data_IF_037692226194
#
_entry.id   IF_037692226194
#
_cell.length_a   1.000
_cell.length_b   1.000
_cell.length_c   1.000
_cell.angle_alpha   90.00
_cell.angle_beta   90.00
_cell.angle_gamma   90.00
#
_symmetry.space_group_name_H-M   'P 1'
#
loop_
_entity.id
_entity.type
_entity.pdbx_description
1 polymer ?
#
# COMPACT_ATOMS: atom_id res chain seq x y z
N UNK A 1 -17.78 4.24 -23.04
CA UNK A 1 -18.24 3.65 -21.36
C UNK A 1 -18.40 2.33 -21.89
N UNK A 2 -17.04 1.95 -21.06
CA UNK A 2 -16.56 0.85 -21.34
C UNK A 2 -17.60 0.05 -19.85
N UNK A 3 -18.83 -0.50 -19.95
CA UNK A 3 -19.04 -1.16 -18.76
C UNK A 3 -18.48 -2.50 -18.19
N UNK A 4 -17.55 -2.45 -17.61
CA UNK A 4 -17.01 -4.04 -17.10
C UNK A 4 -17.76 -4.39 -16.39
N UNK A 5 -18.54 -5.22 -16.64
CA UNK A 5 -19.35 -6.02 -15.34
C UNK A 5 -18.26 -7.48 -14.84
N UNK A 6 -17.85 -7.04 -13.71
CA UNK A 6 -17.12 -7.90 -13.19
C UNK A 6 -18.01 -9.46 -12.62
N UNK A 7 -18.10 -10.15 -13.23
CA UNK A 7 -19.31 -11.15 -12.97
C UNK A 7 -17.94 -12.37 -13.33
N UNK A 8 -17.47 -12.98 -12.04
CA UNK A 8 -16.99 -14.11 -12.02
C UNK A 8 -17.99 -15.61 -11.38
N UNK A 9 -18.44 -16.19 -12.14
CA UNK A 9 -19.51 -17.20 -11.93
C UNK A 9 -18.28 -18.38 -11.53
N UNK A 10 -17.12 -18.08 -11.28
CA UNK A 10 -16.12 -19.53 -11.15
C UNK A 10 -14.96 -18.51 -10.10
N UNK A 11 -14.74 -19.14 -8.98
CA UNK A 11 -13.38 -18.89 -7.89
C UNK A 11 -12.44 -18.60 -8.52
N UNK A 12 -12.27 -17.96 -10.04
CA UNK A 12 -10.97 -18.05 -10.83
C UNK A 12 -9.95 -17.53 -10.15
N UNK A 13 -8.54 -17.81 -10.29
CA UNK A 13 -7.51 -17.65 -9.46
C UNK A 13 -7.13 -16.06 -10.32
N UNK A 14 -7.33 -15.43 -9.06
CA UNK A 14 -6.93 -13.98 -9.06
C UNK A 14 -5.35 -13.56 -9.39
N UNK A 15 -5.62 -12.71 -10.99
CA UNK A 15 -3.99 -13.08 -11.48
C UNK A 15 -3.49 -11.37 -10.47
N UNK A 16 -2.43 -11.14 -10.14
CA UNK A 16 -2.24 -9.79 -9.36
C UNK A 16 -1.27 -8.98 -10.10
N UNK A 17 -0.95 -8.18 -10.77
CA UNK A 17 0.35 -7.12 -11.09
C UNK A 17 0.99 -6.64 -9.77
N UNK A 18 1.92 -6.55 -9.02
CA UNK A 18 2.80 -6.01 -8.19
C UNK A 18 3.46 -4.75 -8.52
N UNK A 19 3.43 -3.32 -7.86
CA UNK A 19 4.50 -2.45 -8.02
C UNK A 19 4.81 -1.82 -6.86
N UNK A 20 5.72 -1.75 -6.44
CA UNK A 20 6.70 -1.06 -5.52
C UNK A 20 8.00 -0.33 -5.45
N UNK A 21 8.17 0.68 -4.75
CA UNK A 21 9.46 1.36 -4.66
C UNK A 21 10.82 0.66 -3.66
N UNK A 22 9.97 -0.49 -2.92
CA UNK A 22 11.01 -1.27 -2.44
C UNK A 22 11.77 -0.38 -1.32
N UNK A 23 11.34 0.02 -0.75
CA UNK A 23 12.15 1.04 0.14
C UNK A 23 12.61 0.76 1.60
N UNK A 24 11.63 0.18 2.26
CA UNK A 24 11.12 -0.27 3.84
C UNK A 24 10.57 -1.63 3.94
N UNK A 25 10.12 -1.77 5.19
CA UNK A 25 9.75 -2.78 5.76
C UNK A 25 8.26 -3.09 5.57
N UNK A 26 7.34 -1.87 5.14
CA UNK A 26 6.25 -1.85 4.96
C UNK A 26 5.48 -3.08 3.60
N UNK A 27 6.71 -1.84 2.48
CA UNK A 27 6.36 -2.80 1.09
C UNK A 27 6.84 -3.95 1.32
N UNK A 28 7.86 -4.55 1.79
CA UNK A 28 8.40 -5.78 1.91
C UNK A 28 7.26 -6.95 2.67
N UNK A 29 7.27 -6.09 3.29
CA UNK A 29 6.15 -7.10 5.03
C UNK A 29 4.46 -7.12 3.58
N UNK A 30 4.16 -6.64 2.73
CA UNK A 30 3.03 -6.56 2.16
C UNK A 30 3.35 -7.59 1.07
N UNK A 31 3.91 -7.63 0.73
CA UNK A 31 4.69 -8.72 -0.57
C UNK A 31 4.37 -9.90 0.43
N UNK A 32 5.07 -10.40 1.05
CA UNK A 32 5.49 -11.17 1.97
C UNK A 32 4.64 -12.13 2.20
N UNK A 33 3.10 -10.86 3.05
CA UNK A 33 1.96 -11.46 3.69
C UNK A 33 1.64 -12.04 2.64
N UNK A 34 1.45 -11.25 1.23
CA UNK A 34 0.39 -11.85 0.51
C UNK A 34 0.94 -13.16 -0.33
N UNK A 35 2.54 -13.43 -0.39
CA UNK A 35 2.92 -14.44 -0.97
C UNK A 35 2.74 -15.62 0.02
N UNK A 36 2.83 -15.35 1.19
CA UNK A 36 2.74 -16.32 2.45
C UNK A 36 1.21 -16.83 2.44
N UNK A 37 -0.15 -16.07 2.38
CA UNK A 37 -1.39 -15.87 2.06
C UNK A 37 -1.45 -17.32 0.67
N UNK A 38 -1.30 -17.10 -0.54
CA UNK A 38 -0.96 -17.67 -1.17
C UNK A 38 -0.61 -18.57 -1.53
N UNK A 39 0.69 -19.17 -0.67
CA UNK A 39 1.48 -20.28 -0.70
C UNK A 39 0.53 -21.40 0.28
N UNK A 40 -0.27 -20.65 1.36
CA UNK A 40 -1.40 -21.59 2.20
C UNK A 40 -2.62 -21.67 1.60
N UNK A 41 -2.73 -21.15 0.43
CA UNK A 41 -3.89 -21.90 -0.02
C UNK A 41 -5.01 -20.56 0.19
N UNK A 42 -4.59 -20.07 1.54
CA UNK A 42 -5.73 -19.08 2.13
C UNK A 42 -6.15 -17.95 0.99
N UNK A 43 -5.25 -17.43 0.00
CA UNK A 43 -5.30 -16.89 -1.37
C UNK A 43 -5.63 -17.27 -2.49
N UNK A 44 -6.91 -17.52 -3.38
CA UNK A 44 -6.81 -18.18 -4.57
C UNK A 44 -6.00 -16.94 -5.34
N UNK A 45 -4.71 -16.70 -5.67
CA UNK A 45 -4.57 -16.19 -6.27
C UNK A 45 -2.56 -16.24 -6.97
N UNK A 46 -2.14 -15.25 -7.90
CA UNK A 46 -1.29 -15.66 -8.40
C UNK A 46 -0.31 -13.96 -8.39
N UNK A 47 0.57 -13.33 -8.01
CA UNK A 47 1.32 -12.44 -8.06
C UNK A 47 1.92 -12.76 -9.32
N UNK A 48 1.69 -12.28 -10.79
CA UNK A 48 2.34 -12.40 -12.17
C UNK A 48 3.76 -11.38 -12.66
N UNK A 49 3.67 -10.68 -11.69
CA UNK A 49 4.77 -10.12 -11.91
C UNK A 49 5.27 -9.16 -10.89
N UNK A 50 6.48 -8.46 -10.84
CA UNK A 50 6.56 -7.52 -9.58
C UNK A 50 7.23 -6.44 -10.44
N UNK A 51 6.60 -5.15 -10.07
CA UNK A 51 7.16 -3.88 -11.12
C UNK A 51 7.98 -3.33 -9.83
N UNK A 52 9.21 -2.36 -10.21
CA UNK A 52 9.89 -1.82 -8.97
C UNK A 52 10.60 -0.80 -10.07
N UNK A 53 10.30 0.38 -9.31
CA UNK A 53 10.76 1.77 -9.56
C UNK A 53 12.11 2.13 -10.10
N UNK A 54 13.18 1.14 -9.55
CA UNK A 54 14.66 1.38 -8.56
C UNK A 54 15.04 0.34 -9.29
N UNK A 55 16.69 0.19 -9.20
CA UNK A 55 17.64 -0.78 -9.80
C UNK A 55 18.20 -1.52 -8.51
N UNK A 56 19.02 -2.73 -9.15
CA UNK A 56 20.24 -2.85 -8.06
C UNK A 56 21.19 -2.23 -8.02
N UNK A 57 21.65 -1.88 -6.80
CA UNK A 57 23.03 -1.03 -6.17
C UNK A 57 22.51 -0.20 -5.93
N UNK A 58 21.35 0.41 -6.23
CA UNK A 58 20.65 1.83 -5.64
C UNK A 58 20.73 2.03 -3.99
N UNK A 59 19.97 0.90 -3.43
CA UNK A 59 20.01 1.33 -1.90
C UNK A 59 20.11 -0.36 -1.15
N UNK A 60 20.08 -0.64 0.11
CA UNK A 60 20.45 -1.61 0.51
C UNK A 60 19.11 -2.50 0.80
N UNK A 61 18.41 -1.85 1.08
CA UNK A 61 16.64 -2.00 1.10
C UNK A 61 16.00 -2.12 -0.36
N UNK A 62 16.42 -1.73 -1.41
CA UNK A 62 16.09 -1.83 -2.71
C UNK A 62 16.98 -3.42 -2.94
N UNK A 63 17.71 -3.77 -2.75
CA UNK A 63 18.58 -4.93 -2.99
C UNK A 63 17.96 -6.11 -2.26
N UNK A 64 17.32 -6.00 -0.84
CA UNK A 64 16.34 -7.26 -0.51
C UNK A 64 15.77 -7.32 -0.93
N UNK A 65 14.70 -6.21 -1.30
CA UNK A 65 13.29 -6.54 -1.66
C UNK A 65 13.49 -7.37 -2.99
N UNK A 66 14.25 -6.82 -4.13
CA UNK A 66 14.73 -6.86 -5.41
C UNK A 66 15.01 -9.07 -5.04
N UNK A 67 15.82 -9.24 -4.26
CA UNK A 67 16.53 -10.46 -4.23
C UNK A 67 15.15 -11.29 -3.24
N UNK A 68 14.82 -10.66 -2.88
CA UNK A 68 13.45 -11.59 -2.10
C UNK A 68 12.38 -11.92 -2.88
N UNK A 69 12.21 -11.06 -4.26
CA UNK A 69 11.06 -11.00 -5.47
C UNK A 69 11.96 -12.13 -6.26
N UNK A 70 13.21 -12.12 -6.48
CA UNK A 70 13.74 -13.39 -7.47
C UNK A 70 13.45 -14.48 -6.69
N UNK A 71 13.78 -14.37 -5.37
CA UNK A 71 13.86 -15.63 -4.43
C UNK A 71 12.68 -16.58 -4.58
N UNK A 72 11.75 -15.74 -4.71
CA UNK A 72 10.14 -16.59 -5.07
C UNK A 72 9.73 -16.85 -6.25
N UNK A 73 10.82 -16.66 -7.08
CA UNK A 73 10.85 -16.89 -8.67
C UNK A 73 9.95 -15.98 -9.56
N UNK A 74 9.63 -15.04 -9.17
CA UNK A 74 8.31 -14.33 -9.81
C UNK A 74 9.25 -13.41 -11.04
N UNK A 75 8.71 -12.93 -12.23
CA UNK A 75 9.23 -11.94 -12.94
C UNK A 75 9.24 -10.50 -12.31
N UNK A 76 10.16 -10.38 -12.37
CA UNK A 76 11.17 -8.96 -11.54
C UNK A 76 11.20 -8.17 -12.86
N UNK A 77 10.26 -6.62 -12.76
CA UNK A 77 10.93 -5.63 -13.95
C UNK A 77 11.27 -4.91 -13.21
N UNK A 78 12.21 -4.52 -13.88
CA UNK A 78 12.72 -2.84 -13.44
C UNK A 78 13.03 -1.71 -14.13
N UNK A 79 12.50 -0.55 -14.22
CA UNK A 79 12.71 0.37 -14.24
C UNK A 79 13.25 1.69 -13.70
N UNK A 80 14.34 2.58 -13.27
CA UNK A 80 14.57 2.92 -12.10
C UNK A 80 14.25 4.29 -13.21
N UNK A 81 13.18 5.48 -12.01
CA UNK A 81 12.95 6.26 -12.02
C UNK A 81 14.00 7.67 -12.22
N UNK A 82 15.08 7.47 -11.21
CA UNK A 82 16.22 8.57 -11.45
C UNK A 82 16.97 7.70 -12.45
N UNK A 83 17.37 7.13 -13.09
CA UNK A 83 17.97 6.98 -14.24
C UNK A 83 17.07 7.28 -15.61
N UNK A 84 15.95 6.88 -15.14
CA UNK A 84 14.87 8.06 -16.74
C UNK A 84 15.38 8.99 -16.57
N UNK A 85 14.93 9.67 -15.82
CA UNK A 85 15.04 11.28 -15.07
C UNK A 85 16.49 11.84 -15.85
N UNK A 86 17.60 11.15 -15.04
CA UNK A 86 18.90 11.63 -15.92
C UNK A 86 19.15 11.27 -17.65
N UNK A 87 18.57 10.10 -18.26
CA UNK A 87 18.17 9.96 -19.50
C UNK A 87 17.29 11.11 -20.16
N UNK A 88 16.38 11.60 -19.42
CA UNK A 88 15.60 12.49 -19.70
C UNK A 88 16.17 14.03 -19.06
N UNK A 89 17.40 14.37 -19.65
CA UNK A 89 17.78 15.96 -19.66
C UNK A 89 17.67 16.46 -17.58
N UNK A 90 17.48 15.36 -16.90
CA UNK A 90 17.06 15.67 -15.56
C UNK A 90 15.47 16.50 -15.97
N UNK A 91 14.35 16.26 -16.53
CA UNK A 91 13.41 17.24 -16.44
C UNK A 91 12.54 17.01 -15.15
N UNK A 92 11.61 18.19 -14.98
CA UNK A 92 10.98 18.05 -13.53
C UNK A 92 10.44 16.71 -13.92
N UNK A 93 10.39 15.83 -12.76
CA UNK A 93 9.70 14.88 -12.56
C UNK A 93 7.94 14.88 -13.31
N UNK A 94 7.44 16.10 -13.05
CA UNK A 94 5.89 16.14 -13.26
C UNK A 94 5.64 15.96 -14.92
N UNK A 95 6.85 16.35 -15.87
CA UNK A 95 6.89 16.25 -17.51
C UNK A 95 6.67 14.78 -18.00
N UNK A 96 7.48 14.29 -16.79
CA UNK A 96 8.46 12.65 -17.49
C UNK A 96 6.98 11.50 -16.50
N UNK A 97 6.30 11.97 -16.24
CA UNK A 97 5.22 10.69 -15.64
C UNK A 97 4.38 9.88 -16.52
N UNK A 98 4.16 10.86 -17.27
CA UNK A 98 3.51 9.65 -18.61
C UNK A 98 4.42 9.19 -19.52
N UNK A 99 5.85 9.71 -19.70
CA UNK A 99 6.79 9.02 -20.47
C UNK A 99 7.15 7.53 -19.44
N UNK A 100 6.77 7.97 -18.75
CA UNK A 100 7.36 6.99 -17.70
C UNK A 100 6.80 5.93 -17.61
N UNK A 101 5.61 6.11 -17.61
CA UNK A 101 4.34 5.03 -16.88
C UNK A 101 3.77 4.53 -18.71
N UNK A 102 4.23 5.10 -19.96
CA UNK A 102 3.94 4.41 -20.95
C UNK A 102 5.11 3.36 -21.17
N UNK A 103 6.47 3.75 -20.54
CA UNK A 103 7.42 3.16 -20.93
C UNK A 103 7.76 1.48 -20.07
N UNK A 104 6.90 1.59 -18.68
CA UNK A 104 6.08 0.60 -17.90
C UNK A 104 5.54 -0.25 -18.18
N UNK A 105 4.20 0.22 -19.02
CA UNK A 105 3.66 -0.46 -19.38
C UNK A 105 3.59 -1.22 -20.46
N UNK A 106 4.92 -0.67 -21.52
CA UNK A 106 5.68 -1.09 -22.58
C UNK A 106 6.21 -2.83 -22.03
N UNK A 107 6.95 -2.41 -20.84
CA UNK A 107 7.97 -3.69 -20.44
C UNK A 107 7.00 -4.40 -19.67
N UNK A 108 5.44 -4.50 -19.32
CA UNK A 108 4.73 -5.25 -18.71
C UNK A 108 3.71 -6.22 -19.57
N UNK A 109 4.03 -5.76 -21.13
CA UNK A 109 2.67 -6.28 -21.92
C UNK A 109 3.27 -7.47 -22.31
N UNK A 110 3.96 -8.58 -22.21
CA UNK A 110 4.04 -9.70 -22.00
C UNK A 110 3.35 -10.54 -20.65
N UNK A 111 2.80 -9.59 -19.59
CA UNK A 111 2.20 -9.76 -18.55
C UNK A 111 0.57 -9.55 -18.18
N UNK A 112 -0.17 -10.34 -17.83
CA UNK A 112 -1.16 -10.24 -17.48
C UNK A 112 -2.19 -9.99 -16.22
N UNK A 113 -2.62 -8.96 -15.86
CA UNK A 113 -3.56 -8.97 -14.38
C UNK A 113 -4.45 -8.59 -14.10
N UNK A 114 -5.48 -9.11 -13.40
CA UNK A 114 -7.04 -8.26 -13.34
C UNK A 114 -7.21 -7.70 -12.26
N UNK A 115 -6.34 -7.31 -11.41
CA UNK A 115 -5.92 -6.52 -10.70
C UNK A 115 -4.44 -5.89 -10.27
N UNK A 116 -3.96 -4.75 -10.07
CA UNK A 116 -2.48 -4.07 -9.69
C UNK A 116 -2.91 -3.50 -8.59
N UNK A 117 -1.57 -4.07 -7.15
CA UNK A 117 -1.58 -3.40 -6.10
C UNK A 117 -0.19 -2.26 -6.30
N UNK A 118 -0.17 -1.23 -5.75
CA UNK A 118 0.76 -0.39 -5.26
C UNK A 118 0.86 -0.03 -3.52
N UNK A 119 2.19 -1.34 -3.77
CA UNK A 119 2.59 -1.65 -1.90
C UNK A 119 4.01 -0.53 -1.91
N UNK A 120 3.35 0.24 -1.59
CA UNK A 120 4.36 1.71 -1.33
C UNK A 120 5.64 2.21 -2.41
N UNK A 121 4.15 2.23 -3.36
CA UNK A 121 4.80 2.72 -4.84
C UNK A 121 4.53 4.10 -4.58
N UNK A 122 6.13 4.71 -4.99
CA UNK A 122 6.07 6.53 -4.59
C UNK A 122 6.55 7.55 -5.60
N UNK A 123 5.51 7.24 -6.49
CA UNK A 123 5.68 7.86 -7.66
C UNK A 123 3.49 8.05 -8.27
N UNK A 124 3.77 9.05 -8.83
CA UNK A 124 1.93 9.50 -9.24
C UNK A 124 2.36 8.82 -10.97
N UNK A 125 1.28 7.74 -10.51
CA UNK A 125 1.45 7.10 -11.97
C UNK A 125 0.21 7.48 -13.15
N UNK A 126 -0.36 8.64 -13.10
CA UNK A 126 -1.56 8.81 -14.28
C UNK A 126 -2.20 7.60 -15.24
N UNK A 127 -1.25 6.84 -15.58
CA UNK A 127 -1.25 6.49 -17.04
C UNK A 127 -1.37 5.06 -16.91
N UNK A 128 -0.39 4.59 -15.79
CA UNK A 128 -0.72 3.26 -15.06
C UNK A 128 -1.98 2.69 -14.63
N UNK A 129 -1.97 4.25 -13.69
CA UNK A 129 -3.48 3.88 -12.88
C UNK A 129 -5.23 3.80 -14.22
N UNK A 130 -4.69 4.31 -14.97
CA UNK A 130 -5.83 3.99 -16.01
C UNK A 130 -5.64 3.12 -17.02
N UNK A 131 -4.75 2.38 -16.92
CA UNK A 131 -4.14 1.04 -17.54
C UNK A 131 -4.59 -0.31 -16.83
N UNK A 132 -3.99 -0.33 -15.48
CA UNK A 132 -4.38 -1.17 -14.39
C UNK A 132 -5.78 -0.68 -13.55
N UNK A 133 -6.51 -1.65 -12.98
CA UNK A 133 -7.31 -1.47 -11.68
C UNK A 133 -6.54 -1.74 -10.57
N UNK A 134 -6.04 -0.71 -10.11
CA UNK A 134 -4.76 -0.20 -9.12
C UNK A 134 -5.43 -0.17 -8.15
N UNK A 135 -5.04 -1.03 -6.72
CA UNK A 135 -5.50 -1.06 -5.44
C UNK A 135 -4.03 -0.36 -4.66
N UNK A 136 -4.30 0.56 -3.68
CA UNK A 136 -3.40 1.11 -2.89
C UNK A 136 -3.97 0.82 -1.61
N UNK A 137 -3.04 1.00 -0.34
CA UNK A 137 -2.99 0.37 0.89
C UNK A 137 -2.50 2.24 1.14
N UNK A 138 -3.36 3.07 2.11
CA UNK A 138 -2.97 4.09 2.61
C UNK A 138 -3.65 3.81 4.18
N UNK A 139 -2.49 4.11 5.11
CA UNK A 139 -2.99 4.17 6.36
C UNK A 139 -3.01 5.36 7.51
N UNK A 140 -4.41 5.84 6.53
CA UNK A 140 -5.38 6.54 7.49
C UNK A 140 -7.06 5.86 6.78
N UNK A 141 -7.71 6.65 7.69
CA UNK A 141 -9.06 6.16 7.40
C UNK A 141 -8.97 6.95 6.23
N UNK A 142 -10.95 6.76 5.58
CA UNK A 142 -11.36 7.86 4.82
C UNK A 142 -11.99 8.86 5.24
N UNK A 143 -11.02 10.13 4.87
CA UNK A 143 -11.49 11.46 4.84
C UNK A 143 -10.23 12.19 5.90
N UNK A 144 -9.59 11.63 6.80
CA UNK A 144 -9.06 11.52 7.36
C UNK A 144 -7.43 12.68 6.71
N UNK A 145 -6.04 11.85 6.46
CA UNK A 145 -4.99 12.45 6.27
C UNK A 145 -4.84 11.84 4.51
N UNK A 146 -4.49 13.07 3.96
CA UNK A 146 -3.28 12.71 2.16
C UNK A 146 -2.33 12.74 2.35
N UNK A 147 -1.56 11.80 1.58
CA UNK A 147 -0.27 11.68 1.37
C UNK A 147 0.67 10.85 2.39
N UNK A 148 1.49 11.02 3.12
CA UNK A 148 2.94 10.66 3.77
C UNK A 148 1.95 9.72 4.57
N UNK A 149 2.67 8.82 5.06
CA UNK A 149 2.05 7.83 6.39
C UNK A 149 2.58 8.68 7.74
N UNK A 150 3.46 9.27 7.32
CA UNK A 150 4.30 9.97 8.87
C UNK A 150 3.55 11.02 8.93
N UNK A 151 2.81 11.88 7.75
CA UNK A 151 1.65 13.00 8.17
C UNK A 151 0.35 12.49 8.85
N UNK A 152 0.38 11.00 8.51
CA UNK A 152 -1.20 10.56 8.93
C UNK A 152 -1.25 10.05 10.42
N UNK A 153 0.19 9.46 11.03
CA UNK A 153 0.30 9.47 12.38
C UNK A 153 0.43 11.35 13.08
N UNK A 154 1.41 11.59 12.59
CA UNK A 154 1.10 13.18 13.05
C UNK A 154 -0.17 13.58 13.37
N UNK A 155 -0.97 13.60 12.20
CA UNK A 155 -2.38 14.25 12.59
C UNK A 155 -3.41 13.58 13.92
N UNK A 156 -2.66 11.99 13.99
CA UNK A 156 -3.55 10.88 14.90
C UNK A 156 -3.17 11.74 16.05
N UNK A 157 -1.79 12.29 16.39
CA UNK A 157 -1.02 12.68 17.54
C UNK A 157 -1.49 14.15 18.29
N UNK A 158 -1.74 15.05 16.64
CA UNK A 158 -1.96 16.79 16.59
C UNK A 158 -3.56 16.92 17.08
N UNK A 159 -4.01 16.07 16.58
CA UNK A 159 -5.50 16.18 16.59
C UNK A 159 -6.13 15.40 17.39
N UNK A 160 -5.36 14.87 18.58
CA UNK A 160 -5.85 14.11 19.80
C UNK A 160 -6.32 12.97 19.47
N UNK A 161 -6.51 12.11 18.33
CA UNK A 161 -7.72 10.97 17.89
C UNK A 161 -7.88 10.04 18.97
N UNK A 162 -8.73 9.56 18.78
CA UNK A 162 -8.82 7.87 19.97
C UNK A 162 -8.51 7.03 19.14
N UNK A 163 -8.96 6.81 17.73
CA UNK A 163 -8.84 5.91 17.01
C UNK A 163 -8.73 5.94 15.30
N UNK A 164 -7.82 5.17 14.67
CA UNK A 164 -6.89 5.00 13.58
C UNK A 164 -7.07 3.74 12.79
N UNK A 165 -6.01 4.01 11.28
CA UNK A 165 -6.83 2.87 10.79
C UNK A 165 -6.20 3.09 9.23
N UNK A 166 -6.18 2.16 8.44
CA UNK A 166 -6.12 2.17 7.42
C UNK A 166 -6.93 1.90 6.17
N UNK A 167 -6.98 2.44 5.12
CA UNK A 167 -8.12 1.87 4.24
C UNK A 167 -7.42 1.56 3.01
N UNK A 168 -8.21 0.33 1.32
CA UNK A 168 -7.62 -0.10 0.63
C UNK A 168 -8.42 0.71 -0.46
N UNK A 169 -8.00 1.16 -0.73
CA UNK A 169 -8.94 2.22 -2.47
C UNK A 169 -8.20 2.00 -3.56
N UNK A 170 -9.00 2.11 -4.89
CA UNK A 170 -8.92 2.37 -5.71
C UNK A 170 -7.67 3.27 -6.58
N UNK A 171 -6.38 3.18 -6.69
CA UNK A 171 -5.12 4.27 -7.25
C UNK A 171 -6.14 5.54 -8.48
N UNK A 172 -5.65 6.26 -8.18
CA UNK A 172 -6.37 7.82 -9.47
C UNK A 172 -5.39 8.70 -9.78
N UNK A 173 -5.82 9.29 -10.85
CA UNK A 173 -4.70 10.69 -10.69
C UNK A 173 -4.36 11.67 -9.49
N UNK A 174 -5.92 11.52 -8.54
CA UNK A 174 -5.92 12.13 -7.36
C UNK A 174 -5.16 11.56 -6.30
N UNK A 175 -4.52 12.09 -5.96
CA UNK A 175 -3.43 10.50 -4.70
C UNK A 175 -4.34 10.30 -3.49
N UNK A 176 -4.09 9.21 -3.19
CA UNK A 176 -5.64 8.89 -1.88
C UNK A 176 -6.75 9.43 -1.76
N UNK A 177 -7.59 9.71 -3.28
CA UNK A 177 -8.76 10.27 -3.39
C UNK A 177 -9.81 9.29 -4.60
N UNK A 178 -9.31 8.01 -4.87
CA UNK A 178 -10.45 7.22 -5.27
C UNK A 178 -11.06 6.31 -4.73
N UNK A 179 -12.05 5.60 -5.13
CA UNK A 179 -13.31 4.96 -4.34
C UNK A 179 -12.35 3.67 -3.38
N UNK A 180 -12.84 3.86 -2.11
CA UNK A 180 -12.44 3.08 -1.01
C UNK A 180 -13.42 1.71 -1.10
N UNK A 181 -12.18 0.57 -0.71
CA UNK A 181 -12.71 -0.62 -0.74
C UNK A 181 -13.23 -1.26 0.22
N UNK A 182 -12.25 -1.17 1.21
CA UNK A 182 -11.82 -1.67 2.35
C UNK A 182 -11.34 -0.64 3.53
N UNK A 183 -11.88 -1.08 4.58
CA UNK A 183 -11.32 -0.43 5.96
C UNK A 183 -10.45 -1.44 7.05
N UNK A 184 -10.07 -0.94 7.85
CA UNK A 184 -9.23 -1.51 9.40
C UNK A 184 -9.23 -0.70 10.24
N UNK A 185 -9.95 -0.45 11.27
CA UNK A 185 -9.88 0.56 12.47
C UNK A 185 -8.96 -0.12 13.67
N UNK A 186 -8.69 1.17 14.43
CA UNK A 186 -8.37 0.39 15.79
C UNK A 186 -8.09 1.71 16.53
N UNK A 187 -8.13 1.42 17.96
CA UNK A 187 -8.39 2.23 18.73
C UNK A 187 -6.48 2.57 19.17
N UNK A 188 -6.06 3.86 19.40
CA UNK A 188 -5.06 4.70 19.57
C UNK A 188 -5.18 4.86 21.60
N UNK A 189 -5.91 4.54 22.04
CA UNK A 189 -6.12 4.36 23.58
C UNK A 189 -5.92 3.16 24.31
N UNK A 190 -6.29 3.31 25.55
CA UNK A 190 -5.51 1.94 26.44
C UNK A 190 -4.51 1.33 26.80
N UNK A 191 -4.05 0.24 27.72
CA UNK A 191 -2.94 0.25 28.09
C UNK A 191 -1.80 0.40 27.16
N UNK A 192 -1.68 -0.19 25.74
CA UNK A 192 -0.61 0.17 25.32
C UNK A 192 -0.24 1.69 24.23
N UNK A 193 -1.49 2.50 24.90
CA UNK A 193 -1.05 3.90 24.18
C UNK A 193 -1.33 5.06 25.08
N UNK A 194 -1.82 4.49 26.51
CA UNK A 194 -2.04 5.82 27.65
C UNK A 194 -0.91 5.79 28.14
N UNK A 195 0.18 5.74 28.49
CA UNK A 195 1.57 5.93 29.09
C UNK A 195 2.15 6.77 28.21
N UNK A 196 2.06 6.60 26.46
CA UNK A 196 2.68 6.70 25.78
C UNK A 196 1.97 8.65 25.29
N UNK A 197 0.56 8.52 25.61
CA UNK A 197 -0.23 9.87 26.01
C UNK A 197 0.05 10.70 26.82
N UNK A 198 0.17 10.27 28.26
CA UNK A 198 0.72 10.71 29.48
C UNK A 198 1.92 11.38 28.96
N UNK A 199 3.12 10.71 28.49
CA UNK A 199 4.33 11.48 28.02
C UNK A 199 4.71 12.28 27.07
N UNK A 200 3.68 12.89 26.48
CA UNK A 200 3.07 13.76 25.63
C UNK A 200 2.54 15.32 26.09
N UNK A 201 1.76 14.87 27.58
CA UNK A 201 1.08 16.14 28.23
C UNK A 201 1.77 17.25 27.95
N UNK A 202 1.17 18.53 27.94
CA UNK A 202 1.72 19.33 28.55
C UNK A 202 2.71 20.01 27.27
N UNK A 203 3.05 19.54 26.48
CA UNK A 203 3.68 19.37 24.99
C UNK A 203 3.28 20.00 23.72
N UNK A 204 3.30 20.82 23.01
CA UNK A 204 3.01 21.21 21.47
C UNK A 204 3.48 20.48 20.85
N UNK A 205 3.13 20.01 19.57
CA UNK A 205 3.15 19.07 18.43
C UNK A 205 4.34 19.86 17.71
N UNK A 206 4.73 21.24 17.54
CA UNK A 206 5.93 21.64 17.11
C UNK A 206 6.95 21.37 17.78
N UNK A 207 7.45 21.39 19.07
CA UNK A 207 8.11 20.63 19.97
C UNK A 207 8.20 19.52 19.94
N UNK A 208 7.22 18.41 19.95
CA UNK A 208 7.68 17.06 19.93
C UNK A 208 8.53 16.85 18.26
N UNK A 209 7.61 17.19 17.32
CA UNK A 209 8.51 16.90 15.86
C UNK A 209 10.03 17.56 16.05
N UNK A 210 10.10 18.28 16.47
CA UNK A 210 11.76 19.04 16.41
C UNK A 210 12.38 18.29 17.54
N UNK A 211 12.54 17.87 18.79
CA UNK A 211 12.92 17.34 19.62
C UNK A 211 13.17 15.38 19.29
N UNK A 212 12.14 15.07 18.99
CA UNK A 212 11.58 13.50 18.60
C UNK A 212 11.73 13.09 17.54
N UNK A 213 10.97 14.03 16.94
CA UNK A 213 10.29 13.09 15.63
C UNK A 213 9.58 11.89 15.23
N UNK A 214 9.91 11.31 14.43
CA UNK A 214 9.83 10.00 14.09
C UNK A 214 10.23 8.63 15.75
N UNK A 215 11.17 9.25 16.82
CA UNK A 215 11.84 8.60 17.30
C UNK A 215 10.87 8.80 18.68
N UNK A 216 9.75 9.24 18.46
CA UNK A 216 8.69 9.51 19.67
C UNK A 216 8.07 8.67 19.95
N UNK A 217 8.07 8.02 21.36
CA UNK A 217 7.33 6.83 21.91
C UNK A 217 6.13 6.29 21.13
N UNK A 218 5.37 7.40 21.29
CA UNK A 218 3.68 7.60 20.58
C UNK A 218 4.10 7.06 19.26
N UNK A 219 4.70 7.68 18.92
CA UNK A 219 4.86 7.78 17.44
C UNK A 219 5.05 6.36 17.05
N UNK A 220 6.21 5.74 17.24
CA UNK A 220 6.69 4.29 17.16
C UNK A 220 5.50 3.37 17.23
N UNK A 221 4.85 3.27 18.46
CA UNK A 221 3.86 2.53 18.99
C UNK A 221 2.80 2.43 17.86
N UNK A 222 2.24 4.03 17.42
CA UNK A 222 1.24 3.97 16.47
C UNK A 222 1.71 3.77 14.88
N UNK A 223 2.89 3.79 14.79
CA UNK A 223 3.64 2.90 14.01
C UNK A 223 3.18 1.48 13.41
N UNK A 224 3.82 1.30 14.87
CA UNK A 224 4.10 -0.44 14.78
C UNK A 224 2.69 -1.58 14.92
N UNK A 225 1.73 -0.68 15.45
CA UNK A 225 0.29 -0.79 15.77
C UNK A 225 -0.47 -0.87 14.39
N UNK A 226 -0.77 -0.36 13.12
CA UNK A 226 -0.92 0.20 11.76
C UNK A 226 -0.02 -0.62 11.07
N UNK A 227 1.43 -1.24 11.13
CA UNK A 227 2.09 -2.37 10.41
C UNK A 227 1.14 -3.42 10.52
N UNK A 228 0.89 -4.31 11.72
CA UNK A 228 0.27 -4.96 12.36
C UNK A 228 -0.96 -5.81 11.41
N UNK A 229 -1.72 -4.06 11.07
CA UNK A 229 -3.08 -4.42 10.55
C UNK A 229 -3.03 -4.29 9.08
N UNK A 230 -2.13 -3.67 8.25
CA UNK A 230 -1.77 -3.34 7.40
C UNK A 230 -1.79 -4.04 6.07
N UNK A 231 -1.11 -5.10 6.95
CA UNK A 231 -0.37 -6.80 5.78
C UNK A 231 -1.99 -7.57 6.32
N UNK A 232 -2.32 -7.82 7.34
CA UNK A 232 -3.85 -8.90 6.72
C UNK A 232 -5.15 -7.83 6.47
N UNK A 233 -5.32 -6.45 6.56
CA UNK A 233 -5.77 -5.70 5.82
C UNK A 233 -6.06 -6.11 4.36
N UNK A 234 -4.50 -5.98 3.83
CA UNK A 234 -4.56 -6.36 2.36
C UNK A 234 -4.97 -7.74 1.81
N UNK A 235 -4.14 -8.46 2.68
CA UNK A 235 -4.53 -10.14 2.30
C UNK A 235 -6.15 -10.42 2.36
N UNK A 236 -6.88 -9.88 3.64
CA UNK A 236 -8.45 -10.25 3.57
C UNK A 236 -9.05 -9.16 2.32
N UNK A 237 -8.65 -8.37 1.68
CA UNK A 237 -8.92 -7.74 1.09
C UNK A 237 -9.27 -8.25 0.04
N UNK A 238 -7.33 -8.84 -0.59
CA UNK A 238 -7.46 -9.79 -1.78
C UNK A 238 -8.66 -10.98 -1.66
N UNK A 239 -8.80 -11.77 -0.53
CA UNK A 239 -9.29 -12.83 -0.85
C UNK A 239 -10.99 -12.24 -0.64
N UNK A 240 -10.96 -11.69 0.14
CA UNK A 240 -12.78 -10.75 -0.27
C UNK A 240 -13.11 -10.75 -1.89
N UNK A 241 -11.96 -9.99 -2.69
CA UNK A 241 -11.63 -9.83 -4.39
C UNK A 241 -12.14 -11.42 -4.53
N UNK A 242 -10.89 -11.83 -4.65
CA UNK A 242 -10.61 -13.25 -5.27
C UNK A 242 -12.35 -13.81 -5.18
N UNK A 243 -13.02 -14.10 -4.19
CA UNK A 243 -14.13 -14.83 -3.74
C UNK A 243 -15.51 -13.52 -3.89
N UNK A 244 -15.33 -12.32 -4.77
CA UNK A 244 -16.24 -11.95 -5.34
C UNK A 244 -17.13 -11.29 -4.30
N UNK A 245 -16.78 -11.23 -3.10
CA UNK A 245 -17.19 -10.52 -1.77
C UNK A 245 -17.06 -8.72 -1.81
N UNK A 246 -15.77 -8.09 -2.36
CA UNK A 246 -15.88 -6.95 -3.24
C UNK A 246 -15.72 -6.79 -4.49
N UNK A 247 -15.88 -5.66 -4.92
CA UNK A 247 -15.69 -5.09 -6.03
C UNK A 247 -14.77 -4.00 -5.95
N UNK A 248 -13.73 -4.71 -6.71
CA UNK A 248 -12.45 -3.87 -6.67
C UNK A 248 -12.46 -2.39 -6.99
N UNK A 249 -13.72 -2.34 -8.07
CA UNK A 249 -14.02 -1.02 -8.75
C UNK A 249 -14.40 0.06 -7.47
N UNK A 250 -15.16 -0.50 -6.51
CA UNK A 250 -15.69 0.66 -5.58
C UNK A 250 -16.58 0.70 -5.75
N UNK A 251 -17.63 -0.29 -6.86
CA UNK A 251 -19.11 0.33 -6.96
C UNK A 251 -19.84 0.05 -6.10
N UNK A 252 -19.51 -1.05 -5.28
CA UNK A 252 -20.88 -1.99 -4.17
C UNK A 252 -20.41 -0.71 -2.79
N UNK A 253 -20.04 -0.21 -2.62
CA UNK A 253 -19.57 0.18 -1.30
C UNK A 253 -18.27 -0.24 0.01
N UNK A 254 -18.02 0.38 0.78
CA UNK A 254 -16.90 -0.05 1.29
C UNK A 254 -16.44 -0.96 2.65
N UNK A 255 -16.43 -2.26 2.87
CA UNK A 255 -16.40 -3.39 3.53
C UNK A 255 -15.38 -2.98 5.06
N UNK A 256 -16.40 -2.88 6.32
CA UNK A 256 -15.51 -2.88 7.36
C UNK A 256 -15.17 -4.54 7.35
N UNK A 257 -13.40 -4.45 7.53
CA UNK A 257 -12.77 -5.46 7.94
C UNK A 257 -12.27 -5.27 9.31
N UNK A 258 -12.22 -4.40 10.19
CA UNK A 258 -11.80 -4.61 11.35
C UNK A 258 -11.97 -5.89 12.25
N UNK A 259 -12.90 -6.43 12.28
CA UNK A 259 -12.71 -7.71 13.11
C UNK A 259 -12.44 -8.92 12.58
N UNK A 260 -12.26 -8.51 11.75
CA UNK A 260 -11.73 -9.87 10.63
C UNK A 260 -9.72 -9.99 10.89
N UNK A 261 -9.63 -8.23 10.65
CA UNK A 261 -8.15 -7.99 10.68
C UNK A 261 -7.61 -7.89 11.77
N UNK A 262 -8.35 -7.74 13.09
CA UNK A 262 -7.96 -7.79 15.19
C UNK A 262 -7.88 -9.37 15.06
N UNK A 263 -9.05 -10.44 14.47
CA UNK A 263 -8.30 -11.79 14.58
C UNK A 263 -6.97 -12.34 13.94
N UNK A 264 -6.95 -11.63 13.25
CA UNK A 264 -5.43 -12.12 12.37
C UNK A 264 -4.73 -12.04 12.93
N UNK A 265 -4.26 -11.25 14.12
CA UNK A 265 -3.76 -10.74 14.80
C UNK A 265 -3.01 -11.21 16.04
N UNK A 266 -4.07 -11.68 16.47
CA UNK A 266 -4.36 -12.30 17.86
C UNK A 266 -3.56 -14.02 17.46
N UNK A 267 -4.09 -14.90 16.98
CA UNK A 267 -3.79 -16.27 16.16
C UNK A 267 -1.85 -16.14 15.48
#
# INVERSE_FOLDING_TARGET
>A
MVNTTFISDNKALLKIGWFSTGRGEGSYGLLESTLNAIDSGELHGEITFVFVNRAEGQTKQTDRFLTFVKSRGIPLITLSSRDFRRAHNNEPWANLREAFDKAVIELLGPFDADIAVHAGYMLIAPVLCSEYLTLNLHPALPGSTIGMWQQAIWDVIGKRLIRTGAMIHVSTINVDEGPVIATAEFSVRGRHFDSHWEEIDGFDLKTLKQKQGEELGLFKAIRKAGLLRERPLLVETLKAVSQGQIDPTGSKGIADLTQTVEKSIMD
#
